data_IF_142184410190
#
_entry.id   IF_142184410190
#
_cell.length_a   1.000
_cell.length_b   1.000
_cell.length_c   1.000
_cell.angle_alpha   90.00
_cell.angle_beta   90.00
_cell.angle_gamma   90.00
#
_symmetry.space_group_name_H-M   'P 1'
#
loop_
_entity.id
_entity.type
_entity.pdbx_description
1 polymer ?
#
# COMPACT_ATOMS: atom_id res chain seq x y z
N UNK A 1 11.38 -22.42 10.43
CA UNK A 1 11.76 -21.78 9.15
C UNK A 1 13.13 -21.41 9.13
N UNK A 2 13.51 -20.45 10.50
CA UNK A 2 14.98 -19.87 10.03
C UNK A 2 15.84 -21.04 10.86
N UNK A 3 15.53 -21.96 11.97
CA UNK A 3 15.95 -23.25 11.87
C UNK A 3 16.57 -24.01 10.64
N UNK A 4 16.15 -23.89 9.75
CA UNK A 4 16.67 -24.30 8.31
C UNK A 4 17.53 -23.02 7.46
N UNK A 5 17.78 -22.10 8.05
CA UNK A 5 18.64 -20.90 7.50
C UNK A 5 19.75 -20.92 8.25
N UNK A 6 20.97 -21.76 8.21
CA UNK A 6 22.13 -21.04 8.99
C UNK A 6 22.66 -19.95 8.90
N UNK A 7 22.54 -19.42 8.16
CA UNK A 7 23.23 -17.64 7.56
C UNK A 7 22.46 -16.34 7.77
N UNK A 8 20.93 -17.25 8.12
CA UNK A 8 19.98 -15.91 8.68
C UNK A 8 20.48 -15.21 10.01
N UNK A 9 20.42 -14.63 10.71
CA UNK A 9 20.70 -13.80 11.87
C UNK A 9 19.11 -14.35 12.30
N UNK A 10 18.97 -13.92 13.90
CA UNK A 10 17.24 -14.34 14.49
C UNK A 10 16.71 -13.17 14.29
N UNK A 11 17.47 -11.90 13.83
CA UNK A 11 17.08 -10.43 13.74
C UNK A 11 16.40 -10.62 12.60
N UNK A 12 17.09 -11.28 11.46
CA UNK A 12 16.54 -10.93 9.92
C UNK A 12 14.96 -11.10 10.14
N UNK A 13 14.81 -10.39 8.85
CA UNK A 13 13.29 -10.83 8.84
C UNK A 13 13.07 -11.31 7.54
N UNK A 14 11.99 -12.78 7.04
CA UNK A 14 12.03 -13.40 5.52
C UNK A 14 11.12 -12.25 5.01
N UNK A 15 11.59 -11.33 4.24
CA UNK A 15 10.87 -10.49 3.32
C UNK A 15 9.34 -11.85 2.50
N UNK A 16 10.43 -12.37 1.44
CA UNK A 16 9.44 -13.50 0.76
C UNK A 16 10.21 -14.55 0.27
N UNK A 17 8.88 -15.45 -0.42
CA UNK A 17 9.38 -16.76 -0.57
C UNK A 17 9.11 -17.04 -1.53
N UNK A 18 9.75 -16.79 -2.65
CA UNK A 18 9.57 -16.93 -4.45
C UNK A 18 9.70 -18.32 -4.52
N UNK A 19 8.97 -19.50 -5.34
CA UNK A 19 8.84 -20.39 -5.98
C UNK A 19 8.85 -20.57 -7.46
N UNK A 20 10.65 -21.26 -7.35
CA UNK A 20 10.96 -21.02 -8.30
C UNK A 20 11.47 -22.82 -8.80
N UNK A 21 11.03 -23.28 -10.02
CA UNK A 21 11.64 -24.80 -10.65
C UNK A 21 12.65 -24.62 -11.00
N UNK A 22 13.32 -23.76 -12.11
CA UNK A 22 14.34 -23.61 -12.86
C UNK A 22 14.94 -22.11 -12.33
N UNK A 23 16.19 -21.85 -11.97
CA UNK A 23 16.65 -21.10 -12.11
C UNK A 23 17.60 -20.52 -12.79
N UNK A 24 17.58 -21.00 -13.97
CA UNK A 24 18.41 -21.08 -14.91
C UNK A 24 17.04 -20.50 -16.05
N UNK A 25 15.88 -20.46 -15.92
CA UNK A 25 15.29 -20.24 -16.75
C UNK A 25 15.17 -18.84 -17.28
N UNK A 26 15.22 -18.41 -18.79
CA UNK A 26 15.74 -17.50 -19.49
C UNK A 26 14.30 -16.51 -19.38
N UNK A 27 14.50 -15.10 -19.75
CA UNK A 27 13.14 -14.26 -19.12
C UNK A 27 12.30 -14.04 -18.02
N UNK A 28 13.77 -14.23 -16.81
CA UNK A 28 12.89 -14.35 -15.55
C UNK A 28 13.39 -13.40 -14.89
N UNK A 29 13.32 -12.03 -14.18
CA UNK A 29 13.72 -11.00 -13.13
C UNK A 29 13.48 -11.45 -11.76
N UNK A 30 13.80 -10.93 -11.00
CA UNK A 30 13.52 -10.46 -9.43
C UNK A 30 13.18 -9.07 -9.77
N UNK A 31 12.39 -8.40 -9.44
CA UNK A 31 12.01 -7.13 -9.09
C UNK A 31 11.85 -7.03 -7.11
N UNK A 32 13.50 -5.91 -6.84
CA UNK A 32 13.50 -6.17 -5.45
C UNK A 32 12.88 -4.68 -4.74
N UNK A 33 12.00 -4.32 -4.20
CA UNK A 33 11.71 -3.14 -3.81
C UNK A 33 11.97 -3.10 -2.52
N UNK A 34 12.67 -1.46 -1.84
CA UNK A 34 13.05 -0.98 -0.64
C UNK A 34 12.06 -0.11 -0.28
N UNK A 35 12.44 -0.28 1.33
CA UNK A 35 11.07 1.01 2.22
C UNK A 35 11.34 2.30 1.63
N UNK A 36 12.59 3.08 1.22
CA UNK A 36 13.46 3.96 0.47
C UNK A 36 12.90 4.29 -0.29
N UNK A 37 12.14 3.55 -0.91
CA UNK A 37 11.89 3.89 -2.67
C UNK A 37 12.59 3.44 -3.86
N UNK A 38 13.65 2.45 -3.49
CA UNK A 38 14.66 2.17 -4.47
C UNK A 38 13.55 1.17 -4.73
N UNK A 39 14.12 0.90 -6.45
CA UNK A 39 13.74 -0.57 -6.98
C UNK A 39 14.62 -1.31 -7.99
N UNK A 40 15.21 -2.54 -8.07
CA UNK A 40 16.00 -3.43 -8.83
C UNK A 40 15.51 -4.43 -9.45
N UNK A 41 15.88 -4.52 -10.78
CA UNK A 41 15.37 -5.47 -11.30
C UNK A 41 17.00 -6.49 -11.82
N UNK A 42 16.90 -7.70 -11.44
CA UNK A 42 18.18 -8.92 -11.75
C UNK A 42 17.70 -10.18 -12.04
N UNK A 43 18.30 -10.43 -13.58
CA UNK A 43 18.12 -11.79 -14.16
C UNK A 43 17.90 -12.69 -12.87
N UNK A 44 17.12 -13.76 -13.02
CA UNK A 44 16.78 -15.24 -11.97
C UNK A 44 18.10 -16.13 -11.82
N UNK A 45 18.82 -15.85 -13.51
CA UNK A 45 20.13 -16.97 -13.45
C UNK A 45 21.09 -16.41 -12.78
N UNK A 46 21.33 -15.39 -12.46
CA UNK A 46 22.43 -15.01 -11.59
C UNK A 46 21.91 -15.56 -10.12
N UNK A 47 21.10 -15.92 -9.97
CA UNK A 47 20.84 -16.91 -8.44
C UNK A 47 20.67 -18.37 -8.48
N UNK A 48 21.00 -18.90 -9.66
CA UNK A 48 21.47 -20.69 -10.27
C UNK A 48 22.63 -21.24 -9.86
N UNK A 49 23.38 -20.42 -8.49
CA UNK A 49 24.28 -21.55 -7.57
C UNK A 49 24.21 -21.05 -6.31
N UNK A 50 22.80 -21.23 -5.64
CA UNK A 50 22.96 -21.20 -4.30
C UNK A 50 24.23 -22.49 -3.91
N UNK A 51 24.24 -21.03 -2.50
CA UNK A 51 25.25 -21.87 -0.71
C UNK A 51 24.39 -21.94 -0.15
N UNK A 52 25.17 -22.81 0.73
CA UNK A 52 24.34 -22.79 1.84
C UNK A 52 24.91 -21.73 3.37
N UNK A 53 25.19 -20.91 2.79
CA UNK A 53 25.79 -19.52 3.77
C UNK A 53 24.51 -18.33 3.06
N UNK A 54 24.05 -18.50 1.93
CA UNK A 54 23.15 -18.17 1.28
C UNK A 54 24.18 -16.67 0.17
N UNK A 55 23.03 -15.58 -0.01
CA UNK A 55 23.92 -14.99 -1.17
C UNK A 55 23.70 -13.72 -0.76
N UNK A 56 24.20 -12.72 -1.04
CA UNK A 56 24.12 -11.13 -1.47
C UNK A 56 22.75 -10.93 -2.45
N UNK A 57 21.51 -10.75 -2.23
CA UNK A 57 20.84 -10.40 -3.26
C UNK A 57 20.35 -9.34 -3.63
N UNK A 58 21.11 -8.03 -2.75
CA UNK A 58 20.57 -6.80 -3.07
C UNK A 58 21.81 -5.80 -2.19
N UNK A 59 22.29 -4.70 -2.81
CA UNK A 59 23.09 -3.66 -1.83
C UNK A 59 21.77 -3.00 -1.33
N UNK A 60 22.06 -2.73 -0.12
CA UNK A 60 20.69 -1.94 0.40
C UNK A 60 21.86 -0.99 1.75
N UNK A 61 21.38 0.53 1.59
CA UNK A 61 21.51 1.11 2.35
C UNK A 61 21.66 1.00 3.95
N UNK A 62 22.18 1.56 4.75
CA UNK A 62 22.22 1.60 6.69
C UNK A 62 21.09 2.48 6.55
N UNK A 63 20.08 1.81 7.18
CA UNK A 63 19.02 2.31 7.52
C UNK A 63 17.64 2.06 6.42
N UNK A 64 17.92 1.37 5.81
CA UNK A 64 16.66 1.31 4.42
C UNK A 64 16.65 -0.78 4.49
N UNK A 65 15.54 -0.87 3.92
CA UNK A 65 15.06 -2.54 3.76
C UNK A 65 14.74 -3.09 2.51
N UNK A 66 14.64 -3.84 2.22
CA UNK A 66 13.74 -4.66 0.93
C UNK A 66 12.23 -5.24 1.79
N UNK A 67 11.49 -4.51 1.14
CA UNK A 67 9.88 -4.82 1.99
C UNK A 67 9.49 -5.68 0.60
N UNK A 68 9.67 -6.03 -0.49
CA UNK A 68 9.00 -6.42 -1.43
C UNK A 68 10.22 -7.53 -2.13
N UNK A 69 9.76 -8.66 -2.73
CA UNK A 69 10.70 -9.26 -4.02
C UNK A 69 9.72 -10.43 -4.77
N UNK A 70 9.43 -9.62 -6.22
CA UNK A 70 8.79 -10.31 -7.11
C UNK A 70 9.49 -10.68 -7.92
N UNK A 71 8.92 -12.22 -8.59
CA UNK A 71 9.09 -12.50 -10.08
C UNK A 71 8.78 -12.33 -11.45
N UNK A 72 9.07 -11.67 -12.17
CA UNK A 72 8.30 -11.46 -13.41
C UNK A 72 8.93 -12.16 -14.41
N UNK A 73 8.43 -11.73 -15.88
CA UNK A 73 8.60 -11.55 -16.79
C UNK A 73 8.94 -11.08 -18.01
N UNK A 74 9.25 -9.69 -16.68
CA UNK A 74 10.10 -7.98 -17.99
C UNK A 74 8.82 -7.44 -17.81
N UNK A 75 7.70 -7.84 -18.19
CA UNK A 75 6.42 -6.98 -19.12
C UNK A 75 5.22 -6.59 -18.06
N UNK A 76 5.39 -6.51 -16.57
CA UNK A 76 4.58 -6.00 -15.45
C UNK A 76 4.77 -4.67 -15.69
N UNK A 77 3.69 -4.16 -14.72
CA UNK A 77 3.43 -2.57 -14.28
C UNK A 77 3.95 -2.70 -12.59
N UNK A 78 5.49 -1.41 -12.27
CA UNK A 78 5.76 -1.61 -10.28
C UNK A 78 4.40 -0.35 -10.30
N UNK A 79 3.68 -0.37 -9.19
CA UNK A 79 3.20 0.36 -8.36
C UNK A 79 3.86 0.12 -7.19
N UNK A 80 4.41 1.57 -6.51
CA UNK A 80 4.70 1.69 -5.07
C UNK A 80 3.34 3.17 -4.45
N UNK A 81 3.38 2.59 -3.65
CA UNK A 81 2.38 3.05 -2.32
C UNK A 81 2.94 3.60 -1.02
N UNK A 82 3.26 4.99 -0.73
CA UNK A 82 4.02 5.41 0.32
C UNK A 82 3.14 5.88 1.92
N UNK A 83 3.41 5.47 2.93
CA UNK A 83 3.14 5.83 4.37
C UNK A 83 2.04 7.07 4.58
N UNK A 84 2.62 8.18 3.63
CA UNK A 84 1.68 9.74 3.58
C UNK A 84 1.00 9.88 2.48
N UNK A 85 0.35 8.35 1.38
CA UNK A 85 -0.69 8.37 0.74
C UNK A 85 -0.32 9.10 -0.81
N UNK A 86 1.52 8.62 -1.04
CA UNK A 86 1.60 8.82 -2.50
C UNK A 86 1.82 7.58 -3.19
N UNK A 87 1.21 7.35 -4.09
CA UNK A 87 1.78 6.53 -5.02
C UNK A 87 2.25 6.56 -6.20
N UNK A 88 3.14 6.02 -6.85
CA UNK A 88 3.49 5.90 -8.33
C UNK A 88 3.25 4.55 -8.93
N UNK A 89 3.21 4.23 -10.43
CA UNK A 89 3.14 3.39 -11.59
C UNK A 89 3.72 3.66 -12.63
N UNK A 90 4.96 2.79 -12.70
CA UNK A 90 5.47 2.79 -14.25
C UNK A 90 5.52 1.06 -14.86
N UNK A 91 6.15 1.44 -16.21
CA UNK A 91 6.35 0.15 -16.18
C UNK A 91 7.89 -0.47 -15.47
N UNK A 92 8.11 -2.22 -15.42
CA UNK A 92 8.83 -2.32 -15.32
C UNK A 92 10.61 -2.23 -15.56
N UNK A 93 10.02 -2.23 -17.20
CA UNK A 93 11.19 -2.24 -18.09
C UNK A 93 11.87 -0.64 -17.78
N UNK A 94 11.25 0.10 -17.26
CA UNK A 94 12.04 1.96 -16.86
C UNK A 94 13.00 1.39 -15.88
N UNK A 95 13.62 0.24 -14.95
CA UNK A 95 14.26 -0.04 -14.09
C UNK A 95 15.34 -0.90 -15.04
N UNK A 96 16.43 -0.32 -15.01
CA UNK A 96 17.93 -1.11 -15.56
C UNK A 96 17.87 -2.39 -14.93
N UNK A 97 18.27 -3.37 -15.57
CA UNK A 97 18.89 -4.83 -15.46
C UNK A 97 19.94 -4.79 -14.71
N UNK A 98 20.59 -5.14 -13.46
CA UNK A 98 21.76 -5.26 -12.88
C UNK A 98 22.15 -6.06 -11.90
N UNK A 99 23.58 -6.68 -11.30
CA UNK A 99 23.89 -7.23 -10.80
C UNK A 99 23.29 -7.42 -9.68
N UNK A 100 24.16 -8.49 -9.01
CA UNK A 100 23.05 -9.33 -7.32
C UNK A 100 23.37 -7.55 -6.15
N UNK A 101 24.44 -7.38 -6.36
CA UNK A 101 25.35 -6.57 -5.72
C UNK A 101 24.95 -5.33 -5.75
N UNK A 102 24.09 -4.74 -6.44
CA UNK A 102 23.75 -3.64 -7.06
C UNK A 102 22.81 -2.75 -6.06
N UNK A 103 22.13 -2.12 -6.06
CA UNK A 103 21.92 -0.64 -5.10
C UNK A 103 19.77 -1.24 -5.42
N UNK A 104 20.22 -0.96 -7.42
CA UNK A 104 19.17 -0.39 -7.61
C UNK A 104 18.90 1.06 -8.12
N UNK A 105 17.48 1.90 -8.44
CA UNK A 105 17.63 2.87 -8.70
C UNK A 105 16.36 3.62 -7.91
N UNK A 106 16.34 4.58 -7.92
CA UNK A 106 14.85 5.58 -7.66
C UNK A 106 13.63 5.11 -8.30
N UNK A 107 12.45 4.41 -7.65
CA UNK A 107 11.55 3.82 -8.08
C UNK A 107 10.38 4.86 -7.62
N UNK A 108 10.58 5.58 -6.50
CA UNK A 108 9.73 6.59 -6.35
C UNK A 108 10.10 7.84 -5.00
N UNK A 109 9.84 9.04 -5.80
CA UNK A 109 10.47 10.17 -4.52
C UNK A 109 9.65 10.12 -3.41
N UNK A 110 10.60 10.31 -2.16
CA UNK A 110 9.83 10.26 -0.59
C UNK A 110 9.91 11.49 -0.37
N UNK A 111 8.75 11.88 0.34
CA UNK A 111 9.21 13.26 1.25
C UNK A 111 9.86 12.67 2.56
N UNK A 112 10.37 13.89 3.41
CA UNK A 112 11.39 13.34 4.77
C UNK A 112 10.36 12.54 5.61
N UNK A 113 11.31 11.59 6.04
CA UNK A 113 10.52 10.35 6.92
C UNK A 113 9.44 9.80 6.49
N UNK A 114 9.05 9.59 5.32
CA UNK A 114 8.10 8.72 4.26
C UNK A 114 9.16 7.44 4.00
N UNK A 115 8.07 6.85 3.68
CA UNK A 115 8.29 5.38 3.33
C UNK A 115 7.89 4.50 2.11
N UNK A 116 8.02 3.59 2.22
CA UNK A 116 6.89 2.60 0.58
C UNK A 116 6.58 1.85 2.24
N UNK A 117 5.28 1.39 1.84
CA UNK A 117 4.33 0.27 2.64
C UNK A 117 3.43 -0.59 1.80
N UNK A 118 3.42 0.04 0.70
CA UNK A 118 2.51 -1.61 -0.39
C UNK A 118 3.29 -1.53 -1.78
N UNK A 119 3.23 -2.33 -1.97
CA UNK A 119 4.08 -2.76 -3.81
C UNK A 119 3.50 -3.75 -4.53
N UNK A 120 3.11 -3.06 -5.74
CA UNK A 120 1.83 -4.41 -6.49
C UNK A 120 2.73 -4.22 -7.83
N UNK A 121 2.91 -5.47 -8.30
CA UNK A 121 3.62 -5.89 -9.77
C UNK A 121 2.51 -6.40 -10.63
N UNK A 122 1.35 -5.38 -11.55
CA UNK A 122 0.42 -5.62 -11.84
C UNK A 122 0.70 -6.15 -13.67
N UNK A 123 -0.05 -7.29 -13.59
CA UNK A 123 -0.15 -8.09 -15.16
C UNK A 123 -1.53 -7.92 -15.58
N UNK A 124 -2.70 -7.53 -14.97
CA UNK A 124 -3.97 -7.41 -15.30
C UNK A 124 -4.62 -6.10 -14.53
N UNK A 125 -5.96 -6.20 -14.58
CA UNK A 125 -6.98 -5.12 -14.00
C UNK A 125 -6.97 -5.62 -12.15
N UNK A 126 -6.52 -4.87 -11.13
CA UNK A 126 -7.11 -5.39 -9.70
C UNK A 126 -7.30 -4.39 -9.26
N UNK A 127 -8.47 -4.66 -8.41
CA UNK A 127 -8.58 -3.50 -6.89
C UNK A 127 -7.32 -3.15 -6.08
N UNK A 128 -7.22 -1.92 -5.64
CA UNK A 128 -6.16 -1.65 -4.85
C UNK A 128 -6.53 -1.61 -3.44
N UNK A 129 -6.48 -2.25 -2.12
CA UNK A 129 -7.14 -2.06 -1.04
C UNK A 129 -6.08 -1.05 -0.30
N UNK A 130 -6.41 -0.19 0.37
CA UNK A 130 -5.85 1.02 0.91
C UNK A 130 -6.74 0.59 2.15
N UNK A 131 -5.49 0.54 3.37
CA UNK A 131 -6.13 0.68 5.16
C UNK A 131 -4.78 1.89 5.65
N UNK A 132 -5.77 2.64 6.56
CA UNK A 132 -4.74 3.60 7.17
C UNK A 132 -4.93 2.60 8.60
N UNK A 133 -3.95 3.54 9.70
CA UNK A 133 -4.02 2.84 10.85
C UNK A 133 -5.27 3.30 11.91
N UNK A 134 -6.19 4.58 11.70
CA UNK A 134 -7.33 4.14 12.00
C UNK A 134 -8.46 2.95 12.14
N UNK A 135 -7.96 2.33 11.17
CA UNK A 135 -9.01 0.98 10.36
C UNK A 135 -10.14 1.55 9.31
N UNK A 136 -10.01 3.36 8.22
CA UNK A 136 -10.83 3.19 7.43
C UNK A 136 -9.54 2.42 6.52
N UNK A 137 -10.86 2.10 5.31
CA UNK A 137 -10.39 1.54 4.23
C UNK A 137 -10.97 1.83 2.85
N UNK A 138 -10.44 1.46 1.60
CA UNK A 138 -11.34 1.91 0.57
C UNK A 138 -10.22 1.25 -0.61
N UNK A 139 -11.41 0.44 -1.40
CA UNK A 139 -10.54 -0.56 -2.86
C UNK A 139 -10.56 0.83 -3.94
N UNK A 140 -9.86 0.91 -4.63
CA UNK A 140 -9.92 1.71 -5.51
C UNK A 140 -9.39 1.42 -7.02
N UNK A 141 -9.90 0.98 -8.20
CA UNK A 141 -9.33 0.41 -9.20
C UNK A 141 -7.77 1.00 -9.69
N UNK A 142 -6.71 0.02 -9.81
CA UNK A 142 -5.78 -0.29 -10.61
C UNK A 142 -5.29 1.33 -11.49
N UNK A 143 -6.21 0.89 -12.58
CA UNK A 143 -6.19 1.58 -13.36
C UNK A 143 -6.89 3.34 -13.23
N UNK A 144 -7.20 3.62 -12.13
CA UNK A 144 -6.91 5.11 -11.34
C UNK A 144 -5.98 5.52 -11.74
N UNK A 145 -4.91 4.93 -11.16
CA UNK A 145 -3.21 5.56 -10.79
C UNK A 145 -2.51 5.75 -11.97
N UNK A 146 -2.19 6.95 -12.52
CA UNK A 146 -2.03 7.24 -13.96
C UNK A 146 -0.26 6.63 -13.72
N UNK A 147 -0.24 6.05 -14.97
CA UNK A 147 1.16 5.32 -15.69
C UNK A 147 2.08 6.72 -16.15
N UNK A 148 3.15 6.52 -15.19
CA UNK A 148 4.18 7.45 -15.28
C UNK A 148 5.76 7.44 -15.31
N UNK A 149 6.62 8.18 -15.72
CA UNK A 149 7.69 7.91 -15.42
C UNK A 149 8.23 7.55 -14.09
N UNK A 150 9.09 6.43 -13.55
CA UNK A 150 9.83 6.27 -11.76
C UNK A 150 10.58 7.17 -11.57
N UNK A 151 10.85 7.38 -10.71
CA UNK A 151 11.67 8.23 -9.64
C UNK A 151 10.61 9.58 -9.67
N UNK A 152 9.59 9.76 -9.73
CA UNK A 152 8.97 10.82 -9.60
C UNK A 152 8.45 10.60 -8.30
N UNK A 153 7.53 11.86 -7.67
CA UNK A 153 6.87 12.32 -6.75
C UNK A 153 5.84 11.39 -6.59
N UNK A 154 4.94 10.58 -7.18
CA UNK A 154 3.94 9.76 -7.46
C UNK A 154 2.68 10.98 -7.33
N UNK A 155 1.44 10.67 -7.37
CA UNK A 155 0.54 11.23 -6.89
C UNK A 155 -0.08 10.68 -6.08
N UNK A 156 -1.09 11.57 -5.44
CA UNK A 156 -1.93 11.86 -4.06
C UNK A 156 -2.66 10.58 -4.28
N UNK A 157 -3.03 9.41 -3.19
CA UNK A 157 -3.98 8.44 -3.61
C UNK A 157 -4.92 8.17 -1.79
N UNK A 158 -3.87 9.07 -0.89
CA UNK A 158 -5.33 9.15 0.26
C UNK A 158 -4.75 10.82 1.04
N UNK A 159 -6.02 11.23 0.84
CA UNK A 159 -5.27 13.00 1.68
C UNK A 159 -4.57 12.37 3.16
N UNK A 160 -3.23 13.08 3.10
CA UNK A 160 -2.86 13.17 4.57
C UNK A 160 -2.49 14.35 5.00
N UNK A 161 -3.03 14.39 6.33
CA UNK A 161 -2.73 15.97 6.95
C UNK A 161 -1.92 15.76 7.95
N UNK A 162 -0.63 16.19 7.28
CA UNK A 162 0.76 15.40 8.11
C UNK A 162 0.81 14.14 9.00
N UNK A 163 1.14 13.83 9.92
CA UNK A 163 1.10 12.35 10.31
C UNK A 163 -0.11 11.64 11.34
N UNK A 164 -1.56 12.23 10.58
CA UNK A 164 -2.56 12.02 10.80
C UNK A 164 -2.93 10.73 10.04
N UNK A 165 -3.73 9.96 10.42
CA UNK A 165 -3.96 8.43 9.40
C UNK A 165 -2.95 7.92 8.42
N UNK A 166 -1.92 7.74 8.80
CA UNK A 166 -0.94 6.69 7.87
C UNK A 166 -1.55 5.89 7.04
N UNK A 167 -0.87 5.55 6.07
CA UNK A 167 -1.40 4.09 5.58
C UNK A 167 -0.28 3.22 5.94
N UNK A 168 -0.92 2.32 6.71
CA UNK A 168 -0.40 0.87 6.61
C UNK A 168 -0.18 -0.14 5.42
N UNK A 169 -1.00 0.06 5.25
CA UNK A 169 -1.25 -0.99 4.04
C UNK A 169 -1.62 -0.95 2.38
N UNK A 170 -1.23 -1.36 1.44
CA UNK A 170 -1.62 -1.62 -0.31
C UNK A 170 -1.88 -2.31 -0.88
N UNK A 171 -2.57 -3.52 -0.74
CA UNK A 171 -2.42 -4.34 -1.63
C UNK A 171 -3.31 -4.81 -2.75
N UNK A 172 -2.89 -5.79 -3.89
CA UNK A 172 -3.65 -5.86 -4.40
C UNK A 172 -4.86 -7.31 -4.30
N UNK A 173 -6.29 -6.92 -4.30
CA UNK A 173 -7.29 -7.28 -3.95
C UNK A 173 -8.16 -7.86 -5.12
N UNK A 174 -8.97 -8.85 -4.72
CA UNK A 174 -10.35 -9.24 -5.67
C UNK A 174 -11.45 -9.27 -4.68
N UNK A 175 -12.87 -9.08 -5.23
CA UNK A 175 -13.56 -9.39 -4.05
C UNK A 175 -14.09 -10.05 -3.27
N UNK A 176 -13.70 -11.50 -3.57
CA UNK A 176 -13.95 -12.56 -2.61
C UNK A 176 -12.47 -12.64 -1.74
N UNK A 177 -11.58 -12.03 -1.66
CA UNK A 177 -10.34 -12.10 -0.78
C UNK A 177 -11.28 -11.35 0.86
N UNK A 178 -10.34 -11.68 1.92
CA UNK A 178 -10.64 -11.11 2.84
C UNK A 178 -9.04 -10.49 3.35
N UNK A 179 -9.24 -9.49 4.43
CA UNK A 179 -8.01 -9.05 5.28
C UNK A 179 -8.06 -9.22 6.63
N UNK A 180 -6.60 -9.80 7.11
CA UNK A 180 -6.41 -9.73 8.28
C UNK A 180 -5.93 -8.43 8.75
N UNK A 181 -6.49 -7.92 9.77
CA UNK A 181 -5.59 -6.41 10.59
C UNK A 181 -5.13 -6.76 11.88
N UNK A 182 -4.28 -6.39 12.22
CA UNK A 182 -3.59 -6.58 13.41
C UNK A 182 -3.19 -5.08 14.26
N UNK A 183 -3.81 -4.99 15.70
CA UNK A 183 -3.77 -4.06 15.69
C UNK A 183 -2.01 -3.85 17.21
N UNK A 184 -1.73 -2.42 16.92
CA UNK A 184 -0.53 -2.96 18.36
C UNK A 184 -0.80 -3.09 19.47
N UNK A 185 -2.10 -3.23 19.92
CA UNK A 185 -2.47 -4.10 21.45
C UNK A 185 -2.34 -5.37 20.96
N UNK A 186 -2.11 -6.31 19.70
CA UNK A 186 -1.94 -7.38 19.61
C UNK A 186 -3.83 -8.26 19.23
N UNK A 187 -4.39 -7.06 18.71
CA UNK A 187 -6.17 -7.86 18.51
C UNK A 187 -5.73 -8.24 16.99
N UNK A 188 -6.17 -9.11 16.70
CA UNK A 188 -6.77 -9.95 15.45
C UNK A 188 -8.32 -9.10 14.73
N UNK A 189 -7.98 -8.84 13.62
CA UNK A 189 -9.49 -8.44 13.13
C UNK A 189 -9.34 -8.43 11.96
N UNK A 190 -10.64 -9.19 11.50
CA UNK A 190 -10.75 -9.42 9.79
C UNK A 190 -12.22 -8.55 9.23
N UNK A 191 -11.87 -8.56 7.86
CA UNK A 191 -13.03 -7.86 7.10
C UNK A 191 -12.49 -8.29 5.30
N UNK A 192 -14.25 -8.65 5.02
CA UNK A 192 -14.56 -9.47 3.71
C UNK A 192 -14.33 -7.86 2.58
N UNK A 193 -13.57 -8.68 1.95
CA UNK A 193 -12.71 -7.10 1.02
C UNK A 193 -13.99 -6.66 -0.31
N UNK A 194 -15.09 -7.35 -0.50
CA UNK A 194 -16.29 -6.89 -0.83
C UNK A 194 -17.08 -5.73 -0.03
N UNK A 195 -16.81 -6.14 1.34
CA UNK A 195 -17.80 -4.65 2.32
C UNK A 195 -17.43 -3.54 1.83
N UNK A 196 -15.63 -3.45 1.56
CA UNK A 196 -14.83 -2.25 1.99
C UNK A 196 -15.45 -1.46 0.46
N UNK A 197 -15.95 0.05 0.14
CA UNK A 197 -16.35 0.44 -0.37
C UNK A 197 -15.34 1.03 -1.43
N UNK A 198 -15.60 0.76 -2.79
CA UNK A 198 -14.88 0.73 -4.23
C UNK A 198 -15.31 2.48 -4.45
N UNK A 199 -13.76 3.54 -3.97
CA UNK A 199 -13.91 4.62 -4.19
C UNK A 199 -12.79 5.40 -4.84
N UNK A 200 -12.87 6.46 -5.58
CA UNK A 200 -11.86 7.24 -6.22
C UNK A 200 -10.18 7.72 -5.67
N UNK A 201 -9.07 7.71 -6.17
CA UNK A 201 -8.16 7.98 -5.38
C UNK A 201 -8.26 9.27 -3.79
N UNK A 202 -8.75 10.25 -4.30
CA UNK A 202 -8.24 11.40 -3.81
C UNK A 202 -9.84 11.31 -2.38
N UNK A 203 -10.13 10.08 -1.58
CA UNK A 203 -10.93 9.93 -0.68
C UNK A 203 -10.01 9.06 0.62
N UNK A 204 -10.84 9.42 1.48
CA UNK A 204 -10.54 8.71 2.74
C UNK A 204 -10.20 6.95 3.03
N UNK A 205 -11.90 6.80 2.49
CA UNK A 205 -12.25 5.49 2.73
C UNK A 205 -13.24 5.73 3.92
N UNK A 206 -13.72 4.55 4.39
CA UNK A 206 -14.86 4.15 5.23
C UNK A 206 -14.32 3.46 6.51
N UNK A 207 -14.72 3.76 7.57
CA UNK A 207 -14.19 2.83 8.44
C UNK A 207 -14.53 1.39 7.84
N UNK A 208 -13.74 0.64 8.14
CA UNK A 208 -14.23 -1.17 7.80
C UNK A 208 -13.81 -1.95 9.16
N UNK A 209 -13.20 -1.63 10.26
CA UNK A 209 -12.66 -1.83 11.06
C UNK A 209 -12.86 -0.62 12.61
N UNK A 210 -13.82 -1.42 13.68
CA UNK A 210 -13.28 -0.48 15.10
C UNK A 210 -12.05 -0.42 15.89
N UNK A 211 -11.43 0.33 15.37
CA UNK A 211 -9.97 0.30 16.34
C UNK A 211 -10.61 1.41 17.75
N UNK A 212 -10.38 0.63 18.79
CA UNK A 212 -9.94 1.14 20.36
C UNK A 212 -9.30 2.59 20.18
N UNK A 213 -9.95 3.40 21.47
CA UNK A 213 -8.95 4.18 21.63
C UNK A 213 -7.69 4.26 21.87
N UNK A 214 -6.57 5.15 21.65
CA UNK A 214 -5.18 4.83 21.87
C UNK A 214 -4.43 3.07 21.22
N UNK A 215 -5.51 3.02 20.10
CA UNK A 215 -4.91 1.43 19.77
C UNK A 215 -4.48 1.70 18.08
N UNK A 216 -4.07 1.13 17.47
CA UNK A 216 -4.07 1.75 15.97
C UNK A 216 -3.32 0.03 15.09
N UNK A 217 -3.85 0.48 13.87
CA UNK A 217 -3.49 -0.78 12.94
C UNK A 217 -1.97 -0.75 12.99
N UNK A 218 -1.14 -1.79 12.18
CA UNK A 218 -0.02 -2.21 12.47
C UNK A 218 0.50 -2.98 11.15
N UNK A 219 -0.58 -4.13 11.22
CA UNK A 219 -0.06 -4.67 9.62
C UNK A 219 -1.75 -5.47 9.11
N UNK A 220 -1.78 -5.44 7.86
CA UNK A 220 -2.78 -5.67 7.15
C UNK A 220 -2.51 -7.54 6.10
N UNK A 221 -3.24 -7.96 6.30
CA UNK A 221 -2.75 -9.26 5.62
C UNK A 221 -3.77 -9.67 4.58
N UNK A 222 -3.21 -9.81 3.24
CA UNK A 222 -4.81 -10.37 2.31
C UNK A 222 -4.58 -12.29 3.30
N UNK A 223 -5.76 -12.45 3.39
CA UNK A 223 -6.78 -13.59 3.50
C UNK A 223 -7.07 -14.60 2.45
N UNK A 224 -6.60 -15.39 1.30
CA UNK A 224 -7.99 -16.10 0.58
C UNK A 224 -9.07 -16.64 1.50
N UNK A 225 -10.18 -16.05 0.56
CA UNK A 225 -11.42 -16.45 1.20
C UNK A 225 -11.84 -17.73 2.05
N UNK A 226 -11.68 -17.85 3.24
CA UNK A 226 -12.71 -19.05 3.75
C UNK A 226 -12.94 -18.00 5.11
N UNK A 227 -14.07 -19.05 5.61
CA UNK A 227 -14.84 -18.32 6.38
C UNK A 227 -14.59 -18.07 7.57
N UNK A 228 -14.98 -16.94 8.16
CA UNK A 228 -14.57 -15.86 9.41
C UNK A 228 -14.68 -17.26 10.05
N UNK A 229 -13.56 -17.60 11.16
CA UNK A 229 -14.13 -18.77 12.29
C UNK A 229 -14.59 -17.62 12.84
N UNK A 230 -15.69 -17.55 13.56
CA UNK A 230 -16.71 -17.09 14.71
C UNK A 230 -15.85 -16.89 15.67
N UNK A 231 -15.46 -15.96 16.52
CA UNK A 231 -14.54 -16.43 17.62
C UNK A 231 -15.02 -17.95 18.90
N UNK A 232 -13.85 -18.09 19.36
CA UNK A 232 -13.46 -19.27 20.47
C UNK A 232 -14.33 -18.37 21.61
N UNK A 233 -15.17 -18.34 21.88
CA UNK A 233 -16.21 -17.80 22.72
C UNK A 233 -17.04 -19.11 23.36
N UNK A 234 -16.12 -20.13 24.10
CA UNK A 234 -17.20 -20.70 24.62
C UNK A 234 -16.69 -21.45 26.16
N UNK A 235 -17.53 -21.93 27.76
CA UNK A 235 -18.60 -21.24 27.33
C UNK A 235 -19.26 -21.40 28.93
N UNK A 236 -20.42 -21.09 29.53
CA UNK A 236 -20.86 -21.60 30.59
C UNK A 236 -21.73 -20.67 31.69
N UNK A 237 -23.12 -20.72 32.32
CA UNK A 237 -23.96 -21.14 31.58
C UNK A 237 -25.01 -20.55 32.64
N UNK A 238 -26.14 -20.53 32.38
CA UNK A 238 -27.18 -20.41 33.14
C UNK A 238 -28.85 -19.81 31.92
N UNK A 239 -29.35 -21.09 32.28
CA UNK A 239 -30.38 -21.05 31.63
C UNK A 239 -31.64 -20.63 32.47
N UNK A 240 -32.40 -19.66 32.68
CA UNK A 240 -34.13 -19.57 32.78
C UNK A 240 -35.06 -18.83 31.84
N UNK A 241 -35.80 -18.44 31.30
CA UNK A 241 -36.81 -19.37 30.97
C UNK A 241 -38.22 -18.89 31.50
N UNK A 242 -38.80 -18.57 29.97
CA UNK A 242 -40.61 -18.46 29.29
C UNK A 242 -40.63 -16.82 30.56
N UNK A 243 -41.68 -15.94 29.24
CA UNK A 243 -42.58 -16.31 28.42
C UNK A 243 -43.29 -15.38 27.70
N UNK A 244 -44.34 -15.32 26.93
CA UNK A 244 -45.46 -14.66 26.49
C UNK A 244 -45.06 -13.29 25.87
N UNK A 245 -45.78 -12.74 24.65
CA UNK A 245 -46.67 -12.88 23.90
C UNK A 245 -46.89 -11.38 23.16
N UNK A 246 -47.82 -11.40 22.02
CA UNK A 246 -48.99 -10.65 21.39
C UNK A 246 -48.05 -9.45 20.76
N UNK A 247 -48.39 -9.51 19.27
CA UNK A 247 -49.12 -9.10 18.38
C UNK A 247 -48.98 -7.66 17.95
N UNK A 248 -49.49 -7.54 16.64
CA UNK A 248 -50.48 -6.07 15.91
C UNK A 248 -48.77 -5.09 15.47
N UNK A 249 -48.57 -5.42 14.19
CA UNK A 249 -49.18 -4.62 12.88
C UNK A 249 -50.23 -3.93 12.62
N UNK A 250 -50.67 -3.29 12.22
CA UNK A 250 -50.32 -2.45 11.08
C UNK A 250 -50.77 -1.30 10.86
N UNK A 251 -50.70 -0.49 9.66
CA UNK A 251 -51.13 0.64 8.75
C UNK A 251 -50.36 1.90 8.72
N UNK A 252 -49.50 2.56 8.00
CA UNK A 252 -50.31 2.91 6.70
C UNK A 252 -50.27 4.43 6.70
N UNK A 253 -50.26 5.62 6.02
CA UNK A 253 -49.99 5.97 4.41
C UNK A 253 -49.46 7.47 4.51
N UNK A 254 -49.42 7.84 3.09
CA UNK A 254 -49.31 9.78 2.87
C UNK A 254 -48.36 9.92 2.64
N UNK A 255 -47.54 10.76 1.55
CA UNK A 255 -48.47 11.25 0.17
C UNK A 255 -47.51 12.52 -0.14
N UNK A 256 -46.84 12.26 -1.48
CA UNK A 256 -46.72 12.73 -2.60
C UNK A 256 -46.52 14.52 -2.80
N UNK A 257 -45.77 14.52 -4.10
CA UNK A 257 -45.24 15.68 -4.33
C UNK A 257 -44.78 16.68 -4.57
N UNK A 258 -43.86 17.53 -5.24
CA UNK A 258 -42.96 18.17 -5.39
C UNK A 258 -41.81 18.54 -6.27
N UNK A 259 -42.04 18.50 -7.35
CA UNK A 259 -41.61 18.70 -9.23
C UNK A 259 -41.00 20.39 -8.89
N UNK A 260 -39.59 20.06 -9.51
CA UNK A 260 -39.40 20.90 -10.65
C UNK A 260 -38.20 21.99 -10.27
N UNK A 261 -37.08 22.56 -10.25
CA UNK A 261 -36.39 23.59 -10.38
C UNK A 261 -36.62 24.91 -10.78
N UNK A 262 -35.59 26.17 -10.20
CA UNK A 262 -35.32 27.19 -11.45
C UNK A 262 -33.93 27.57 -10.67
N UNK A 263 -32.90 28.19 -11.18
CA UNK A 263 -32.96 28.65 -12.59
C UNK A 263 -31.19 29.41 -12.88
N UNK A 264 -30.83 29.42 -13.74
CA UNK A 264 -29.71 30.04 -14.26
C UNK A 264 -29.31 31.22 -14.21
N UNK A 265 -28.56 32.05 -13.28
CA UNK A 265 -28.06 33.12 -13.79
C UNK A 265 -26.52 33.92 -14.06
N UNK A 266 -26.54 33.97 -15.07
CA UNK A 266 -25.16 34.19 -15.64
C UNK A 266 -24.43 35.97 -14.89
N UNK A 267 -23.35 35.95 -14.46
CA UNK A 267 -22.93 37.34 -14.20
C UNK A 267 -21.31 37.26 -15.01
N UNK A 268 -20.97 38.23 -15.93
CA UNK A 268 -19.51 38.58 -16.69
C UNK A 268 -19.11 39.47 -15.96
N UNK A 269 -17.90 39.63 -16.07
CA UNK A 269 -17.20 41.09 -15.85
C UNK A 269 -16.04 40.80 -15.61
N UNK A 270 -14.59 40.72 -16.06
CA UNK A 270 -13.78 41.70 -16.35
C UNK A 270 -13.04 42.10 -15.38
N UNK A 271 -11.35 41.51 -15.08
CA UNK A 271 -10.32 41.94 -15.80
C UNK A 271 -9.32 42.21 -15.32
N UNK A 272 -7.50 42.10 -15.67
CA UNK A 272 -6.38 42.90 -15.05
C UNK A 272 -5.50 41.73 -14.33
N UNK A 273 -4.36 41.53 -15.63
CA UNK A 273 -3.27 41.79 -15.80
C UNK A 273 -2.60 41.61 -14.09
N UNK A 274 -1.55 40.40 -14.44
CA UNK A 274 -0.46 40.78 -14.87
C UNK A 274 0.58 41.37 -13.68
N UNK A 275 1.31 40.73 -13.11
CA UNK A 275 2.35 41.07 -12.00
C UNK A 275 3.22 40.07 -11.79
N UNK A 276 4.76 39.27 -12.46
CA UNK A 276 5.71 38.94 -11.38
C UNK A 276 6.87 39.13 -12.39
N UNK A 277 8.58 39.45 -11.71
CA UNK A 277 8.60 39.46 -10.49
C UNK A 277 9.72 40.40 -9.90
N UNK A 278 10.55 40.91 -9.12
CA UNK A 278 12.09 41.13 -9.43
C UNK A 278 12.72 39.71 -8.56
N UNK A 279 14.01 39.96 -9.32
CA UNK A 279 15.08 38.93 -9.39
C UNK A 279 16.07 39.19 -8.59
N UNK A 280 16.52 38.02 -7.77
CA UNK A 280 18.11 37.87 -7.19
C UNK A 280 18.87 38.67 -6.86
N UNK A 281 20.07 39.33 -5.99
CA UNK A 281 21.13 39.86 -6.11
C UNK A 281 22.08 38.27 -5.71
N UNK A 282 23.62 38.97 -5.90
CA UNK A 282 24.97 37.72 -6.34
C UNK A 282 25.12 37.69 -5.13
N UNK A 283 25.49 36.11 -5.30
CA UNK A 283 27.14 35.63 -4.50
C UNK A 283 27.84 36.01 -3.67
N UNK A 284 28.24 35.21 -3.00
CA UNK A 284 29.51 35.10 -2.06
C UNK A 284 29.99 34.11 -1.07
N UNK A 285 31.14 33.64 -1.53
CA UNK A 285 31.66 33.02 -0.48
C UNK A 285 31.80 31.57 -0.36
N UNK A 286 32.65 31.13 -1.01
CA UNK A 286 33.69 29.65 -1.19
C UNK A 286 34.02 29.49 0.22
N UNK A 287 33.79 27.88 0.57
CA UNK A 287 34.06 27.46 1.91
C UNK A 287 34.43 25.84 1.77
N UNK A 288 35.31 25.35 1.73
CA UNK A 288 35.97 24.29 1.56
C UNK A 288 35.81 23.46 2.95
N UNK A 289 35.37 22.47 2.99
CA UNK A 289 35.37 21.34 4.46
C UNK A 289 35.67 20.07 3.87
N UNK A 290 36.61 19.86 4.07
CA UNK A 290 37.20 18.44 4.33
C UNK A 290 36.92 17.87 5.64
N UNK A 291 36.65 16.35 5.60
CA UNK A 291 36.61 15.85 6.32
C UNK A 291 36.66 14.10 6.38
N UNK A 292 37.78 13.57 6.35
CA UNK A 292 37.52 12.12 6.62
C UNK A 292 37.57 11.67 8.33
N UNK A 293 36.67 10.45 8.63
CA UNK A 293 36.63 10.05 9.92
C UNK A 293 35.52 8.83 10.06
#
# INVERSE_FOLDING_TARGET
>A
VYSLLPAADRGDRIVTMVPVEDLEAEDRLLIFTSAAGQVKRTELSEFSNPRSTGLIAAGVKRDDRIIEVVLSDGTAEVMLFTRRGRAIRFAEADVPTQGRTARGVKGIGLDSGDQVVGVLTLRRDAGVLTVTDDGHGKRTPAAEFPLQKRGGMGTMFVPSSGNSNPVVAALEVTPDDSVMLITAGGRSLSAAVNAVPVQGRRTQGKRIVKIPSGDRVVEVTRTAGGTPESGVGSSGAGSAGGADDDTAAPAASGGAAGDAPPQLSAGAGTGGASESPPASPPDAGEGQLDLLG
#
